data_IF_625220713087
#
_entry.id   IF_625220713087
#
_cell.length_a   1.000
_cell.length_b   1.000
_cell.length_c   1.000
_cell.angle_alpha   90.00
_cell.angle_beta   90.00
_cell.angle_gamma   90.00
#
_symmetry.space_group_name_H-M   'P 1'
#
loop_
_entity.id
_entity.type
_entity.pdbx_description
1 polymer ?
#
# COMPACT_ATOMS: atom_id res chain seq x y z
N UNK A 1 25.15 4.36 7.82
CA UNK A 1 24.36 4.33 6.87
C UNK A 1 24.65 4.53 5.33
N UNK A 2 23.87 4.29 4.62
CA UNK A 2 24.44 5.00 3.07
C UNK A 2 22.73 4.73 2.46
N UNK A 3 22.73 5.83 0.98
CA UNK A 3 22.09 6.20 0.14
C UNK A 3 22.37 5.30 -0.94
N UNK A 4 21.29 4.42 -1.13
CA UNK A 4 20.97 3.66 -1.79
C UNK A 4 20.13 4.12 -3.31
N UNK A 5 20.31 3.57 -4.56
CA UNK A 5 19.46 3.86 -5.79
C UNK A 5 19.41 2.58 -6.75
N UNK A 6 18.16 2.35 -6.98
CA UNK A 6 18.22 1.11 -8.27
C UNK A 6 16.83 1.62 -9.37
N UNK A 7 17.47 1.51 -10.40
CA UNK A 7 16.35 2.00 -11.52
C UNK A 7 16.74 0.77 -12.36
N UNK A 8 15.37 -0.03 -12.71
CA UNK A 8 15.22 -1.07 -13.77
C UNK A 8 14.22 -1.28 -14.20
N UNK A 9 13.79 -2.10 -15.03
CA UNK A 9 12.12 -2.65 -15.58
C UNK A 9 12.04 -3.42 -14.35
N UNK A 10 10.68 -3.45 -14.08
CA UNK A 10 9.57 -4.42 -13.08
C UNK A 10 8.54 -5.19 -13.35
N UNK A 11 8.44 -5.91 -12.45
CA UNK A 11 7.38 -6.94 -12.57
C UNK A 11 6.27 -5.90 -11.97
N UNK A 12 4.58 -5.76 -12.88
CA UNK A 12 3.86 -5.26 -12.22
C UNK A 12 2.60 -6.57 -11.88
N UNK A 13 2.57 -6.44 -10.25
CA UNK A 13 1.84 -7.34 -9.78
C UNK A 13 0.48 -7.08 -9.64
N UNK A 14 -0.06 -5.79 -10.81
CA UNK A 14 -1.70 -5.89 -10.41
C UNK A 14 -1.84 -6.49 -12.38
N UNK A 15 -1.00 -6.24 -12.74
CA UNK A 15 -1.52 -6.65 -14.24
C UNK A 15 -0.79 -8.02 -14.97
N UNK A 16 -0.02 -8.33 -14.02
CA UNK A 16 0.90 -9.42 -13.89
C UNK A 16 2.01 -9.54 -15.41
N UNK A 17 2.20 -8.49 -15.40
CA UNK A 17 3.58 -7.93 -17.00
C UNK A 17 4.61 -7.49 -16.42
N UNK A 18 5.62 -7.35 -17.50
CA UNK A 18 6.91 -7.05 -16.73
C UNK A 18 6.40 -5.35 -17.77
N UNK A 19 7.22 -4.59 -16.66
CA UNK A 19 7.22 -2.91 -17.12
C UNK A 19 7.84 -3.13 -18.84
N UNK A 20 7.20 -1.59 -19.35
CA UNK A 20 7.83 -1.47 -20.64
C UNK A 20 8.94 -0.26 -20.56
N UNK A 21 8.91 0.45 -19.40
CA UNK A 21 9.64 1.05 -18.89
C UNK A 21 10.26 1.08 -17.83
N UNK A 22 11.63 1.81 -17.49
CA UNK A 22 12.05 1.86 -15.95
C UNK A 22 11.34 2.51 -14.78
N UNK A 23 11.76 1.99 -13.38
CA UNK A 23 11.31 3.11 -12.47
C UNK A 23 12.74 3.22 -11.63
N UNK A 24 12.74 3.85 -10.72
CA UNK A 24 13.74 4.41 -10.09
C UNK A 24 13.34 4.08 -8.26
N UNK A 25 14.11 3.56 -7.54
CA UNK A 25 13.89 2.97 -6.18
C UNK A 25 15.13 3.79 -5.55
N UNK A 26 14.73 4.63 -4.50
CA UNK A 26 15.90 5.02 -3.51
C UNK A 26 15.18 4.22 -1.93
N UNK A 27 16.43 4.31 -1.14
CA UNK A 27 16.81 4.03 0.27
C UNK A 27 18.03 4.02 0.84
N UNK A 28 17.63 4.74 2.49
CA UNK A 28 18.53 4.69 3.06
C UNK A 28 19.01 3.49 3.97
N UNK A 29 19.97 2.65 4.04
CA UNK A 29 20.74 1.52 4.66
C UNK A 29 21.28 1.70 5.42
N UNK A 30 21.55 0.93 6.47
CA UNK A 30 22.31 0.67 7.68
C UNK A 30 23.18 -0.75 6.85
N UNK A 31 24.46 -0.84 6.56
CA UNK A 31 25.21 -2.20 6.34
C UNK A 31 25.34 -2.83 6.69
N UNK A 32 25.73 -2.40 8.55
CA UNK A 32 26.79 -2.60 8.86
C UNK A 32 26.60 -4.42 9.85
N UNK A 33 24.92 -4.25 9.67
CA UNK A 33 25.06 -5.99 10.16
C UNK A 33 24.11 -6.62 8.86
N UNK A 34 23.89 -5.77 7.87
CA UNK A 34 22.69 -6.32 6.81
C UNK A 34 23.35 -7.46 5.75
N UNK A 35 23.05 -8.83 5.97
CA UNK A 35 22.84 -9.30 4.73
C UNK A 35 23.05 -9.40 3.62
N UNK A 36 21.66 -8.52 3.70
CA UNK A 36 20.98 -7.91 2.32
C UNK A 36 20.17 -6.95 2.61
N UNK A 37 19.87 -6.40 1.54
CA UNK A 37 19.04 -4.82 1.33
C UNK A 37 18.12 -5.10 0.50
N UNK A 38 16.68 -4.85 0.26
CA UNK A 38 15.77 -4.47 -1.01
C UNK A 38 15.57 -3.39 -0.38
N UNK A 39 15.29 -2.49 -1.92
CA UNK A 39 15.05 -1.54 -2.36
C UNK A 39 13.73 -1.54 -2.70
N UNK A 40 12.90 -1.15 -2.13
CA UNK A 40 10.98 -1.32 -2.37
C UNK A 40 10.46 0.26 -2.47
N UNK A 41 8.59 -0.06 -2.38
CA UNK A 41 8.18 1.16 -2.65
C UNK A 41 8.19 2.07 -0.91
N UNK A 42 7.84 0.95 -0.10
CA UNK A 42 8.48 1.98 1.24
C UNK A 42 9.44 1.93 1.88
N UNK A 43 10.51 1.77 1.23
CA UNK A 43 11.83 2.28 1.72
C UNK A 43 12.22 3.43 0.53
N UNK A 44 11.81 3.69 -0.47
CA UNK A 44 11.43 4.51 -1.23
C UNK A 44 10.63 5.91 -1.01
N UNK A 45 9.63 5.65 -0.28
CA UNK A 45 8.13 6.39 0.20
C UNK A 45 8.91 7.39 1.30
N UNK A 46 9.59 6.59 2.24
CA UNK A 46 10.57 6.90 3.79
C UNK A 46 12.24 7.93 3.00
N UNK A 47 12.61 7.24 2.15
CA UNK A 47 13.98 7.82 1.74
C UNK A 47 14.32 9.33 2.13
N UNK A 48 13.08 9.92 0.89
CA UNK A 48 13.29 11.77 1.53
C UNK A 48 13.13 11.76 2.77
N UNK A 49 11.82 11.32 3.56
CA UNK A 49 11.83 11.87 5.33
C UNK A 49 12.92 11.66 5.80
N UNK A 50 13.66 10.66 5.74
CA UNK A 50 14.89 10.01 6.34
C UNK A 50 16.00 11.74 5.91
N UNK A 51 16.10 11.67 4.89
CA UNK A 51 16.86 12.76 4.84
C UNK A 51 16.25 14.47 5.31
N UNK A 52 15.30 14.36 4.76
CA UNK A 52 15.00 15.95 5.74
C UNK A 52 14.80 15.80 7.12
N UNK A 53 14.89 15.36 7.84
CA UNK A 53 14.67 14.70 9.39
C UNK A 53 16.13 15.26 9.52
N UNK A 54 16.58 14.35 8.94
CA UNK A 54 18.78 14.79 8.97
C UNK A 54 18.56 16.09 9.04
N UNK A 55 18.55 16.49 7.83
CA UNK A 55 19.06 17.72 7.19
C UNK A 55 18.32 18.90 8.20
N UNK A 56 17.10 18.74 8.08
CA UNK A 56 16.69 20.06 8.55
C UNK A 56 16.38 19.81 10.53
N UNK A 57 15.89 18.59 11.03
CA UNK A 57 15.32 18.55 12.29
C UNK A 57 16.61 17.95 13.09
N UNK A 58 18.03 17.98 12.06
CA UNK A 58 19.37 17.56 13.25
C UNK A 58 19.20 16.30 13.70
N UNK A 59 17.87 15.55 13.23
CA UNK A 59 18.13 13.64 13.71
C UNK A 59 19.75 12.94 13.23
N UNK A 60 19.71 12.50 14.50
CA UNK A 60 20.71 11.03 13.66
C UNK A 60 20.37 10.08 12.49
N UNK A 61 21.16 9.55 11.63
CA UNK A 61 19.91 8.56 10.84
C UNK A 61 19.57 7.16 11.43
N UNK A 62 19.58 7.06 12.42
CA UNK A 62 19.03 5.95 13.12
C UNK A 62 17.66 6.70 13.69
N UNK A 63 17.44 7.37 14.13
CA UNK A 63 16.59 8.30 14.88
C UNK A 63 15.54 8.75 13.63
N UNK A 64 15.73 9.03 12.65
CA UNK A 64 15.34 9.67 11.22
C UNK A 64 14.93 8.15 10.71
N UNK A 65 15.66 7.54 10.45
CA UNK A 65 15.15 5.84 9.96
C UNK A 65 13.91 5.60 10.71
N UNK A 66 14.07 5.01 12.12
CA UNK A 66 13.04 4.71 12.82
C UNK A 66 11.73 5.44 12.41
N UNK A 67 11.80 6.82 12.80
CA UNK A 67 11.01 7.52 12.79
C UNK A 67 10.17 7.64 11.34
N UNK A 68 10.44 7.80 10.36
CA UNK A 68 10.37 7.74 8.84
C UNK A 68 9.45 6.30 8.66
N UNK A 69 10.42 5.45 9.71
CA UNK A 69 9.80 3.69 9.30
C UNK A 69 8.32 4.16 9.81
N UNK A 70 7.97 4.02 11.28
CA UNK A 70 6.67 3.98 12.07
C UNK A 70 6.37 5.03 10.77
N UNK A 71 6.41 5.97 10.71
CA UNK A 71 5.31 6.65 10.16
C UNK A 71 4.93 6.65 8.60
N UNK A 72 5.92 5.54 7.75
CA UNK A 72 5.42 5.47 6.79
C UNK A 72 4.22 4.14 6.83
N UNK A 73 4.55 3.16 7.47
CA UNK A 73 3.97 2.15 7.81
C UNK A 73 2.38 2.10 8.43
N UNK A 74 2.65 2.94 9.59
CA UNK A 74 1.54 4.00 10.21
C UNK A 74 0.30 4.43 8.77
N UNK A 75 0.82 5.29 7.77
CA UNK A 75 -0.20 5.93 6.68
C UNK A 75 -0.68 5.11 6.13
N UNK A 76 0.06 3.36 6.12
CA UNK A 76 -0.68 2.53 5.47
C UNK A 76 -2.00 1.49 6.20
N UNK A 77 -2.10 2.11 7.70
CA UNK A 77 -2.45 1.00 8.62
C UNK A 77 -1.18 0.00 9.45
N UNK A 78 -0.01 0.06 8.84
CA UNK A 78 0.78 -1.61 9.21
C UNK A 78 2.13 -0.97 9.94
N UNK A 79 1.40 -0.39 10.99
CA UNK A 79 2.54 0.19 11.99
C UNK A 79 3.08 -1.38 13.17
N UNK A 80 2.40 -2.49 13.21
CA UNK A 80 2.58 -3.66 13.76
C UNK A 80 3.64 -4.51 12.76
N UNK A 81 4.00 -3.74 11.53
CA UNK A 81 5.02 -4.40 11.30
C UNK A 81 6.42 -3.55 11.40
N UNK A 82 6.53 -2.60 12.37
CA UNK A 82 7.26 -1.84 12.37
C UNK A 82 8.84 -1.79 13.00
N UNK A 83 8.88 -2.85 13.93
CA UNK A 83 9.82 -3.49 14.38
C UNK A 83 11.08 -4.51 13.22
N UNK A 84 10.40 -4.57 12.07
CA UNK A 84 11.51 -5.19 11.14
C UNK A 84 11.57 -3.63 10.24
N UNK A 85 12.91 -3.59 9.86
CA UNK A 85 13.14 -2.45 8.92
C UNK A 85 12.53 -3.01 7.37
N UNK A 86 11.97 -1.95 6.64
CA UNK A 86 11.05 -2.28 5.43
C UNK A 86 12.29 -2.77 4.07
N UNK A 87 13.34 -2.23 4.62
CA UNK A 87 14.62 -2.73 3.74
C UNK A 87 15.01 -4.13 3.60
N UNK A 88 14.34 -4.85 4.52
CA UNK A 88 14.43 -6.19 4.88
C UNK A 88 12.66 -6.65 4.21
N UNK A 89 11.84 -5.99 3.89
CA UNK A 89 11.16 -6.50 4.00
C UNK A 89 11.18 -7.42 2.13
N UNK A 90 11.08 -8.69 1.82
CA UNK A 90 10.78 -9.24 0.78
C UNK A 90 9.67 -10.01 -0.01
N UNK A 91 9.04 -9.94 -1.31
CA UNK A 91 7.89 -10.53 -1.94
C UNK A 91 8.05 -11.84 -1.75
N UNK A 92 9.12 -12.59 -1.92
CA UNK A 92 9.46 -13.75 -1.97
C UNK A 92 9.45 -14.18 -0.25
N UNK A 93 9.00 -14.17 0.52
CA UNK A 93 9.53 -14.54 1.97
C UNK A 93 8.39 -15.20 2.51
N UNK A 94 7.09 -14.83 1.79
CA UNK A 94 5.95 -15.31 2.27
C UNK A 94 5.32 -14.84 3.66
N UNK A 95 5.97 -13.75 4.40
CA UNK A 95 5.75 -13.53 5.75
C UNK A 95 4.78 -12.62 5.52
N UNK A 96 4.20 -11.64 7.16
CA UNK A 96 3.31 -10.87 6.92
C UNK A 96 3.46 -9.52 5.97
N UNK A 97 4.78 -9.50 6.45
CA UNK A 97 5.56 -8.23 5.62
C UNK A 97 5.74 -7.92 4.47
N UNK A 98 5.89 -9.43 3.83
CA UNK A 98 5.88 -9.34 2.33
C UNK A 98 4.39 -9.23 1.47
N UNK A 99 3.44 -10.02 2.61
CA UNK A 99 1.96 -9.45 1.71
C UNK A 99 1.32 -7.88 2.27
N UNK A 100 2.03 -7.19 3.49
CA UNK A 100 1.94 -5.62 3.58
C UNK A 100 2.73 -4.95 2.19
N UNK A 101 3.94 -5.55 2.37
CA UNK A 101 4.46 -4.89 0.99
C UNK A 101 3.88 -4.78 -0.42
N UNK A 102 3.46 -6.16 -0.96
CA UNK A 102 2.68 -6.60 -2.28
C UNK A 102 1.07 -5.33 -2.26
N UNK A 103 0.90 -5.69 -1.12
CA UNK A 103 -0.93 -4.20 -0.84
C UNK A 103 0.15 -2.75 -1.31
N UNK A 104 0.63 -2.84 -0.43
CA UNK A 104 1.12 -1.21 -0.74
C UNK A 104 1.35 -1.36 -1.76
N UNK A 105 2.52 -1.84 -2.83
CA UNK A 105 2.93 -2.11 -4.55
C UNK A 105 1.75 -1.83 -5.48
N UNK A 106 0.95 -2.64 -4.88
CA UNK A 106 -0.26 -2.67 -5.87
C UNK A 106 -1.21 -1.33 -5.55
N UNK A 107 -1.45 -1.02 -4.80
CA UNK A 107 -2.08 0.48 -4.81
C UNK A 107 -1.29 1.39 -5.71
N UNK A 108 -0.17 1.33 -5.52
CA UNK A 108 1.19 2.05 -6.31
C UNK A 108 0.29 1.99 -7.58
N UNK A 109 1.22 0.91 -8.14
CA UNK A 109 0.40 0.14 -9.27
C UNK A 109 -0.46 0.27 -9.82
N UNK A 110 -1.79 -0.03 -9.21
CA UNK A 110 -3.24 -0.07 -9.73
C UNK A 110 -3.40 1.33 -10.82
N UNK A 111 -4.26 0.66 -11.71
CA UNK A 111 -4.85 1.56 -12.65
C UNK A 111 -3.95 2.89 -13.54
N UNK A 112 -2.36 2.71 -13.35
CA UNK A 112 -1.21 3.62 -13.75
C UNK A 112 -0.36 3.20 -15.08
N UNK A 113 -0.82 3.81 -15.52
CA UNK A 113 0.74 3.98 -16.70
C UNK A 113 1.85 4.24 -16.30
N UNK A 114 3.18 3.37 -16.89
CA UNK A 114 4.41 3.89 -16.24
C UNK A 114 4.83 5.04 -15.56
N UNK A 115 4.86 6.09 -16.52
CA UNK A 115 4.96 7.72 -16.69
C UNK A 115 3.98 7.94 -15.19
N UNK A 116 2.93 7.73 -15.07
CA UNK A 116 1.95 8.07 -14.01
C UNK A 116 2.72 7.12 -12.69
N UNK A 117 3.11 5.66 -12.60
CA UNK A 117 3.01 5.46 -11.55
C UNK A 117 4.86 6.15 -10.81
N UNK A 118 5.35 6.58 -11.85
CA UNK A 118 7.14 7.48 -11.54
C UNK A 118 6.59 8.69 -10.75
N UNK A 119 5.28 9.53 -11.72
CA UNK A 119 4.82 11.23 -10.92
C UNK A 119 4.43 10.71 -10.02
N UNK A 120 3.53 9.69 -9.81
CA UNK A 120 2.83 9.44 -8.38
C UNK A 120 3.44 8.93 -7.12
N UNK A 121 4.32 8.04 -7.76
CA UNK A 121 5.20 8.40 -6.66
C UNK A 121 6.51 9.06 -5.62
N UNK A 122 6.34 10.08 -7.01
CA UNK A 122 7.52 11.49 -6.79
C UNK A 122 6.66 11.93 -5.92
N UNK A 123 5.35 12.23 -6.30
CA UNK A 123 4.11 12.98 -5.32
C UNK A 123 3.56 12.70 -3.84
N UNK A 124 4.09 11.45 -3.68
CA UNK A 124 3.79 10.86 -2.57
C UNK A 124 4.97 10.84 -1.70
N UNK A 125 6.15 10.84 -2.13
CA UNK A 125 7.59 11.23 -1.46
C UNK A 125 7.98 11.93 -1.14
N UNK A 126 7.30 13.49 -1.90
CA UNK A 126 7.58 14.78 -1.23
C UNK A 126 6.40 15.00 -0.22
N UNK A 127 5.25 14.46 -0.54
CA UNK A 127 4.44 15.05 0.38
C UNK A 127 4.33 14.36 1.87
N UNK A 128 4.88 12.99 1.80
CA UNK A 128 5.80 12.46 3.19
C UNK A 128 6.45 13.20 3.44
N UNK A 129 7.59 13.68 2.89
CA UNK A 129 8.44 14.00 3.49
C UNK A 129 8.63 15.29 4.46
N UNK A 130 7.10 16.35 4.01
CA UNK A 130 7.10 17.30 5.10
C UNK A 130 6.95 16.80 6.12
N UNK A 131 5.88 16.56 6.80
CA UNK A 131 5.05 16.10 7.68
C UNK A 131 5.24 14.55 8.44
N UNK A 132 5.45 13.40 7.54
CA UNK A 132 5.73 12.00 7.66
C UNK A 132 4.06 11.50 7.88
N UNK A 133 3.06 12.10 6.69
CA UNK A 133 1.88 11.42 6.56
C UNK A 133 1.83 12.28 5.39
N UNK A 134 0.13 11.42 4.67
CA UNK A 134 -0.34 11.88 3.26
C UNK A 134 -1.63 12.99 3.88
N UNK A 135 -1.94 14.53 2.65
CA UNK A 135 -3.01 14.83 3.09
C UNK A 135 -4.31 14.47 3.27
N UNK A 136 -5.68 14.52 3.49
CA UNK A 136 -6.92 13.95 3.52
C UNK A 136 -7.22 13.46 1.78
N UNK A 137 -6.93 14.51 0.44
CA UNK A 137 -6.51 14.05 -0.08
C UNK A 137 -6.48 12.65 -0.66
N UNK A 138 -5.00 13.27 -0.71
CA UNK A 138 -4.42 11.59 -1.10
C UNK A 138 -4.82 10.15 -0.01
N UNK A 139 -4.84 10.43 0.72
CA UNK A 139 -5.40 9.42 1.70
C UNK A 139 -6.86 8.68 1.09
N UNK A 140 -8.05 9.78 0.73
CA UNK A 140 -9.41 9.84 -0.24
C UNK A 140 -8.69 8.83 -1.38
N UNK A 141 -7.70 9.38 -2.13
CA UNK A 141 -7.14 8.71 -3.31
C UNK A 141 -6.96 7.32 -3.36
N UNK A 142 -5.67 6.93 -2.19
CA UNK A 142 -5.61 5.63 -2.09
C UNK A 142 -6.54 4.96 -1.48
N UNK A 143 -7.51 5.33 -0.46
CA UNK A 143 -8.79 4.61 -0.63
C UNK A 143 -9.99 3.78 -1.46
N UNK A 144 -9.90 5.21 -2.39
CA UNK A 144 -10.67 5.12 -3.43
C UNK A 144 -9.82 3.40 -4.44
N UNK A 145 -8.89 3.80 -4.37
CA UNK A 145 -7.63 2.40 -5.67
C UNK A 145 -7.78 1.45 -4.76
N UNK A 146 -7.82 1.45 -3.17
CA UNK A 146 -8.22 0.17 -2.35
C UNK A 146 -9.48 -0.62 -3.17
N UNK A 147 -10.23 0.29 -2.56
CA UNK A 147 -11.74 -0.38 -2.76
C UNK A 147 -12.15 -0.99 -4.03
N UNK A 148 -11.09 -0.43 -5.90
CA UNK A 148 -11.36 -0.48 -6.69
C UNK A 148 -10.31 -1.70 -6.81
N UNK A 149 -9.18 -1.59 -6.34
CA UNK A 149 -8.73 -2.99 -6.51
C UNK A 149 -8.72 -4.39 -5.50
N UNK A 150 -9.97 -4.55 -4.53
CA UNK A 150 -9.73 -5.40 -4.05
C UNK A 150 -10.37 -6.83 -4.87
N UNK A 151 -11.13 -6.26 -5.75
CA UNK A 151 -11.64 -8.08 -6.67
C UNK A 151 -10.57 -8.49 -7.02
N UNK A 152 -9.44 -7.46 -7.42
CA UNK A 152 -8.29 -8.09 -8.26
C UNK A 152 -6.97 -8.89 -7.04
N UNK A 153 -7.42 -8.38 -6.27
CA UNK A 153 -6.47 -9.44 -4.79
C UNK A 153 -5.97 -10.80 -5.37
N UNK A 154 -6.83 -11.65 -5.09
CA UNK A 154 -7.14 -12.64 -5.85
C UNK A 154 -5.82 -12.64 -7.03
N UNK A 155 -6.09 -12.22 -8.15
CA UNK A 155 -5.22 -12.46 -8.93
C UNK A 155 -3.60 -11.96 -8.83
N UNK A 156 -3.46 -10.87 -8.43
CA UNK A 156 -1.91 -10.40 -7.99
C UNK A 156 -1.39 -11.70 -6.91
N UNK A 157 -2.13 -12.25 -6.83
CA UNK A 157 -1.20 -13.19 -6.00
C UNK A 157 -0.96 -14.49 -6.79
N UNK A 158 -1.87 -14.83 -7.39
CA UNK A 158 -1.43 -15.46 -8.72
C UNK A 158 -0.08 -15.16 -9.51
N UNK A 159 -0.70 -13.50 -9.81
CA UNK A 159 0.22 -13.45 -10.95
C UNK A 159 2.06 -13.59 -10.45
N UNK A 160 2.16 -13.09 -8.71
CA UNK A 160 3.37 -13.22 -8.29
C UNK A 160 3.78 -14.23 -8.37
N UNK A 161 3.29 -15.45 -7.69
CA UNK A 161 3.35 -17.05 -7.80
C UNK A 161 3.42 -17.28 -8.92
N UNK A 162 2.90 -16.99 -10.07
CA UNK A 162 3.39 -17.71 -11.36
C UNK A 162 4.91 -17.15 -12.34
N UNK A 163 5.19 -15.76 -11.89
CA UNK A 163 6.20 -15.12 -12.04
C UNK A 163 7.45 -15.55 -11.52
N UNK A 164 7.10 -16.09 -10.49
CA UNK A 164 8.32 -16.18 -9.69
C UNK A 164 8.48 -18.24 -9.70
N UNK A 165 7.57 -18.63 -9.84
CA UNK A 165 7.38 -20.02 -10.60
C UNK A 165 8.35 -20.52 -12.39
N UNK A 166 7.84 -19.10 -12.96
CA UNK A 166 8.64 -18.99 -13.87
C UNK A 166 9.82 -19.15 -13.94
N UNK A 167 10.67 -18.26 -12.71
CA UNK A 167 12.10 -18.46 -12.38
C UNK A 167 12.53 -19.29 -11.85
N UNK A 168 11.75 -20.60 -11.52
CA UNK A 168 12.02 -21.74 -10.91
C UNK A 168 12.14 -21.75 -9.39
N UNK A 169 11.43 -20.63 -8.71
CA UNK A 169 11.11 -20.33 -7.06
C UNK A 169 9.94 -20.71 -6.77
N UNK A 170 9.12 -21.35 -5.76
CA UNK A 170 7.98 -21.19 -5.25
C UNK A 170 7.61 -19.99 -4.24
N UNK A 171 6.68 -19.38 -4.28
CA UNK A 171 6.26 -17.96 -3.23
C UNK A 171 5.19 -18.00 -2.53
N UNK A 172 5.15 -18.20 -1.54
CA UNK A 172 3.64 -17.91 -0.97
C UNK A 172 3.45 -16.66 -0.75
N UNK A 173 2.18 -16.41 -1.47
CA UNK A 173 1.55 -15.05 -0.91
C UNK A 173 0.19 -15.39 -0.21
N UNK A 174 0.30 -14.70 0.92
CA UNK A 174 -0.77 -14.91 1.94
C UNK A 174 -2.14 -13.51 1.88
N UNK A 175 -2.88 -13.88 2.13
CA UNK A 175 -4.51 -13.32 1.54
C UNK A 175 -3.84 -11.77 1.78
N UNK A 176 -4.07 -11.10 0.80
CA UNK A 176 -3.87 -9.91 0.92
C UNK A 176 -4.82 -8.88 1.33
N UNK A 177 -6.13 -9.21 1.76
CA UNK A 177 -7.06 -8.47 2.59
C UNK A 177 -7.33 -8.06 3.49
N UNK A 178 -6.19 -8.71 4.47
CA UNK A 178 -5.54 -8.67 5.73
C UNK A 178 -4.69 -7.46 6.03
N UNK A 179 -4.10 -6.91 4.54
CA UNK A 179 -3.30 -5.62 4.45
C UNK A 179 -3.49 -4.77 4.37
N UNK A 180 -4.66 -4.04 3.75
CA UNK A 180 -5.40 -2.94 3.89
C UNK A 180 -6.40 -2.55 4.76
N UNK A 181 -6.64 -1.48 5.31
CA UNK A 181 -7.47 -0.56 6.37
C UNK A 181 -8.31 -0.20 5.67
N UNK A 182 -9.66 -1.06 5.36
CA UNK A 182 -10.64 -0.98 4.82
C UNK A 182 -11.66 0.11 5.67
N UNK A 183 -11.74 0.36 6.74
CA UNK A 183 -12.44 1.03 7.34
C UNK A 183 -11.71 2.44 7.75
N UNK A 184 -10.55 2.39 8.00
CA UNK A 184 -10.14 3.91 7.94
C UNK A 184 -9.89 4.17 9.29
N UNK A 185 -9.53 3.54 9.86
CA UNK A 185 -9.04 3.50 11.46
C UNK A 185 -7.93 3.36 12.22
N UNK A 186 -6.81 2.96 10.82
CA UNK A 186 -5.13 3.40 10.89
C UNK A 186 -5.09 2.24 11.71
N UNK A 187 -5.77 0.54 11.22
CA UNK A 187 -4.85 -0.13 11.50
C UNK A 187 -5.54 -1.38 10.97
N UNK A 188 -4.65 -1.74 9.43
CA UNK A 188 -4.66 -2.88 8.65
C UNK A 188 -5.11 -4.39 9.12
N UNK A 189 -5.84 -4.76 8.83
CA UNK A 189 -6.50 -6.47 9.20
C UNK A 189 -7.27 -6.33 10.20
N UNK A 190 -7.37 -5.35 11.41
CA UNK A 190 -8.55 -5.75 12.19
C UNK A 190 -9.92 -5.57 11.49
N UNK A 191 -10.23 -5.57 10.07
CA UNK A 191 -11.61 -5.18 10.07
C UNK A 191 -12.26 -6.67 9.56
N UNK A 192 -13.63 -6.83 8.96
CA UNK A 192 -14.12 -7.86 8.81
C UNK A 192 -13.82 -7.72 7.50
N UNK A 193 -13.87 -9.31 6.65
CA UNK A 193 -13.69 -9.16 5.29
C UNK A 193 -14.42 -8.46 4.38
N UNK A 194 -14.09 -8.36 3.52
CA UNK A 194 -15.21 -7.14 2.47
C UNK A 194 -16.96 -7.97 2.29
N UNK A 195 -16.62 -9.42 2.04
CA UNK A 195 -17.54 -10.74 1.60
C UNK A 195 -18.80 -10.86 3.08
N UNK A 196 -17.76 -10.19 4.31
CA UNK A 196 -18.61 -10.21 5.69
C UNK A 196 -19.37 -9.26 6.37
N UNK A 197 -18.99 -7.81 5.68
CA UNK A 197 -19.22 -6.29 5.52
C UNK A 197 -20.89 -6.79 5.90
N UNK A 198 -21.32 -6.42 6.71
CA UNK A 198 -22.86 -6.73 7.38
C UNK A 198 -23.10 -5.24 6.60
N UNK A 199 -23.96 -5.16 5.20
CA UNK A 199 -24.66 -4.07 4.40
C UNK A 199 -25.85 -5.10 4.57
N UNK A 200 -27.10 -4.29 5.08
CA UNK A 200 -28.12 -4.44 4.93
C UNK A 200 -28.94 -3.75 4.85
N UNK A 201 -29.90 -3.52 4.14
CA UNK A 201 -31.02 -2.27 3.45
C UNK A 201 -32.36 -2.67 4.40
N UNK A 202 -32.60 -1.84 5.43
CA UNK A 202 -33.64 -1.85 6.20
C UNK A 202 -34.70 -2.12 5.67
N UNK A 203 -35.04 -2.14 4.57
CA UNK A 203 -36.22 -2.25 3.60
C UNK A 203 -35.41 -2.63 2.29
N UNK A 204 -35.76 -4.26 1.62
CA UNK A 204 -35.28 -4.60 0.39
C UNK A 204 -36.39 -4.78 -0.63
N UNK A 205 -37.78 -3.70 -0.59
CA UNK A 205 -38.82 -3.24 -1.35
C UNK A 205 -39.33 -2.29 -1.02
N UNK A 206 -39.10 -1.15 -1.86
CA UNK A 206 -40.07 -0.24 -2.18
C UNK A 206 -41.18 0.38 -3.10
N UNK A 207 -42.46 0.31 -2.60
CA UNK A 207 -43.24 -0.10 -3.34
C UNK A 207 -43.26 2.05 -3.74
N UNK A 208 -43.48 2.21 -5.29
CA UNK A 208 -43.19 3.74 -5.24
C UNK A 208 -44.43 4.13 -6.04
N UNK A 209 -45.40 4.78 -5.43
CA UNK A 209 -46.31 4.82 -6.36
C UNK A 209 -46.31 5.78 -7.75
N UNK A 210 -47.49 5.53 -8.24
CA UNK A 210 -47.56 5.72 -9.78
C UNK A 210 -47.15 7.23 -9.85
N UNK A 211 -47.02 7.88 -9.22
CA UNK A 211 -46.98 9.57 -9.10
C UNK A 211 -45.81 9.75 -8.66
N UNK A 212 -44.70 9.14 -8.51
CA UNK A 212 -43.22 9.16 -7.90
C UNK A 212 -43.21 9.23 -6.73
N UNK A 213 -42.01 10.19 -6.07
CA UNK A 213 -41.61 10.40 -4.77
C UNK A 213 -40.15 10.68 -4.47
N UNK A 214 -39.98 11.32 -3.62
CA UNK A 214 -38.25 10.90 -2.42
C UNK A 214 -38.65 10.04 -1.70
N UNK A 215 -37.62 8.59 -1.72
CA UNK A 215 -37.31 7.77 -0.93
C UNK A 215 -35.72 7.68 0.02
N UNK A 216 -36.25 7.63 1.40
CA UNK A 216 -34.99 7.25 1.91
C UNK A 216 -34.93 6.16 2.21
N UNK A 217 -33.77 5.26 2.05
CA UNK A 217 -33.40 4.32 2.14
C UNK A 217 -32.62 3.85 3.60
N UNK A 218 -32.35 3.50 4.45
CA UNK A 218 -31.50 3.55 5.44
C UNK A 218 -30.44 2.12 5.02
N UNK A 219 -29.25 2.24 5.02
CA UNK A 219 -28.06 1.31 4.76
C UNK A 219 -27.52 1.45 6.26
N UNK A 220 -27.69 -0.19 6.44
CA UNK A 220 -27.17 -0.60 8.06
C UNK A 220 -25.38 -0.97 7.32
N UNK A 221 -24.28 -0.56 8.08
CA UNK A 221 -22.90 -1.36 7.70
C UNK A 221 -22.28 -0.40 8.66
N UNK A 222 -20.95 -1.27 8.42
CA UNK A 222 -20.03 -1.18 9.65
C UNK A 222 -18.75 -0.19 9.19
N UNK A 223 -19.02 0.31 7.91
CA UNK A 223 -17.82 0.94 7.05
C UNK A 223 -18.67 1.73 6.12
N UNK A 224 -17.57 2.98 6.07
CA UNK A 224 -18.25 4.40 4.73
C UNK A 224 -18.57 3.10 3.65
N UNK A 225 -19.90 4.05 3.69
CA UNK A 225 -20.40 3.48 2.30
C UNK A 225 -20.15 4.97 1.04
N UNK A 226 -19.16 4.90 0.23
CA UNK A 226 -19.38 6.15 -0.92
C UNK A 226 -20.62 5.69 -1.89
N UNK A 227 -21.54 6.37 -1.92
CA UNK A 227 -22.28 6.55 -3.43
C UNK A 227 -21.63 7.45 -4.66
N UNK A 228 -21.13 6.97 -5.49
CA UNK A 228 -20.96 7.14 -6.62
C UNK A 228 -22.50 8.21 -7.41
#
# INVERSE_FOLDING_TARGET
>A
YVKLSASGYYFNEVTGELSKGTLALNAVANLQNAADVNLNILSHLKYQRVMDLVAKDGKSFKEANNQAQEEVLKTFGLEKYAKTDVNHFSITSGTDEAAALIAVSSLILYNRSEAQITEYLSQLSEEFAEDGNFSETTKLQIRKDMFSLESKLPQIAENIKKRYQEMGKEVAVKNLIYYFDWDGDGTAGNEIAPENYPVSLETNNINVPMEGGSYEVKVNTTVPVYLE
#
